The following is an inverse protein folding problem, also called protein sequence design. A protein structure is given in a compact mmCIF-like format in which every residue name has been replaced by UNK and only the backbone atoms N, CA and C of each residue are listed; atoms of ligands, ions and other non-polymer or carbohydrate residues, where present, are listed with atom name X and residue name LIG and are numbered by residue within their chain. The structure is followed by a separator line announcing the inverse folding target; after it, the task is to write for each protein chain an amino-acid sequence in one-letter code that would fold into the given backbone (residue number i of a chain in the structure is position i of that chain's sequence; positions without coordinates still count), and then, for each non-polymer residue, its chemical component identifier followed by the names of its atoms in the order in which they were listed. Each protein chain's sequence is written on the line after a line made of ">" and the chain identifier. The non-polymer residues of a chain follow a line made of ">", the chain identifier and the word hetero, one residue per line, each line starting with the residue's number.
data_IF_653282978097
#
_entry.id   IF_653282978097
#
_cell.length_a   1.000
_cell.length_b   1.000
_cell.length_c   1.000
_cell.angle_alpha   90.00
_cell.angle_beta   90.00
_cell.angle_gamma   90.00
#
_symmetry.space_group_name_H-M   'P 1'
#
loop_
_entity.id
_entity.type
_entity.pdbx_description
1 polymer ?
#
# COMPACT_ATOMS: atom_id res chain seq x y z
N UNK A 1 29.40 23.58 -26.33
CA UNK A 1 28.81 22.61 -27.56
C UNK A 1 28.91 21.43 -26.28
N UNK A 2 27.59 21.03 -25.47
CA UNK A 2 27.67 19.82 -24.75
C UNK A 2 26.55 18.79 -26.07
N UNK A 3 27.03 17.91 -26.02
CA UNK A 3 26.54 16.49 -27.12
C UNK A 3 25.53 16.59 -25.97
N UNK A 4 24.49 16.30 -25.89
CA UNK A 4 23.49 15.20 -25.70
C UNK A 4 23.29 14.07 -25.92
N UNK A 5 22.90 13.06 -25.02
CA UNK A 5 23.23 11.73 -26.34
C UNK A 5 22.12 11.57 -26.61
N UNK A 6 22.05 11.07 -27.64
CA UNK A 6 20.88 11.11 -28.79
C UNK A 6 20.54 9.63 -28.59
N UNK A 7 19.61 9.87 -27.50
CA UNK A 7 18.54 8.63 -27.15
C UNK A 7 17.86 7.75 -28.60
N UNK A 8 18.01 6.49 -29.06
CA UNK A 8 17.44 6.26 -30.18
C UNK A 8 15.83 6.51 -30.18
N UNK A 9 15.50 6.69 -30.74
CA UNK A 9 13.92 7.26 -30.78
C UNK A 9 13.43 6.05 -31.14
N UNK A 10 12.20 5.71 -30.27
CA UNK A 10 11.58 4.22 -29.64
C UNK A 10 11.22 3.09 -31.41
N UNK A 11 12.03 2.36 -30.88
CA UNK A 11 10.97 1.35 -31.81
C UNK A 11 9.25 1.01 -31.01
N UNK A 12 8.97 0.87 -32.22
CA UNK A 12 7.06 0.97 -31.67
C UNK A 12 7.25 -1.24 -31.74
N UNK A 13 8.08 -1.47 -31.91
CA UNK A 13 8.48 -3.47 -32.24
C UNK A 13 8.24 -3.61 -30.86
N UNK A 14 8.57 -3.22 -29.34
CA UNK A 14 9.06 -3.72 -28.45
C UNK A 14 7.77 -4.49 -27.96
N UNK A 15 8.21 -5.74 -27.71
CA UNK A 15 6.61 -6.55 -27.11
C UNK A 15 6.17 -6.19 -25.71
N UNK A 16 5.14 -6.53 -25.90
CA UNK A 16 4.66 -5.98 -24.21
C UNK A 16 5.32 -7.12 -22.88
N UNK A 17 5.89 -5.94 -22.16
CA UNK A 17 6.09 -7.27 -20.89
C UNK A 17 4.97 -7.98 -20.57
N UNK A 18 5.34 -9.24 -19.96
CA UNK A 18 4.71 -10.33 -18.57
C UNK A 18 4.51 -9.26 -17.71
N UNK A 19 2.93 -9.49 -16.70
CA UNK A 19 3.05 -9.09 -15.38
C UNK A 19 3.86 -9.07 -14.38
N UNK A 20 4.17 -10.41 -14.19
CA UNK A 20 5.68 -10.96 -13.27
C UNK A 20 7.16 -10.31 -13.93
N UNK A 21 7.50 -10.33 -14.97
CA UNK A 21 8.46 -9.57 -15.38
C UNK A 21 8.68 -7.90 -15.05
N UNK A 22 7.45 -7.01 -15.12
CA UNK A 22 7.68 -5.88 -14.86
C UNK A 22 7.45 -5.93 -13.39
N UNK A 23 6.93 -6.53 -12.38
CA UNK A 23 6.83 -6.66 -11.39
C UNK A 23 8.56 -6.97 -10.83
N UNK A 24 8.99 -8.25 -11.17
CA UNK A 24 10.21 -8.23 -10.88
C UNK A 24 11.48 -7.47 -10.93
N UNK A 25 11.40 -7.08 -12.01
CA UNK A 25 12.18 -5.79 -12.48
C UNK A 25 11.90 -4.52 -11.54
N UNK A 26 10.59 -4.11 -11.23
CA UNK A 26 10.08 -2.70 -10.79
C UNK A 26 10.60 -3.45 -9.15
N UNK A 27 10.67 -4.10 -8.53
CA UNK A 27 11.01 -4.48 -7.14
C UNK A 27 12.52 -4.93 -7.14
N UNK A 28 13.31 -5.56 -8.14
CA UNK A 28 14.77 -6.09 -7.92
C UNK A 28 15.81 -5.65 -8.67
N UNK A 29 15.44 -4.59 -9.39
CA UNK A 29 16.13 -3.29 -10.30
C UNK A 29 15.42 -1.89 -9.86
N UNK A 30 15.98 -1.63 -8.97
CA UNK A 30 14.92 0.04 -8.59
C UNK A 30 15.75 1.27 -9.32
N UNK A 31 16.22 1.21 -10.71
CA UNK A 31 17.03 2.44 -11.08
C UNK A 31 16.24 3.19 -11.70
N UNK A 32 16.17 4.70 -11.86
CA UNK A 32 15.69 5.49 -12.57
C UNK A 32 15.45 5.18 -14.31
N UNK A 33 16.44 4.51 -14.93
CA UNK A 33 16.42 4.28 -16.30
C UNK A 33 14.96 2.69 -16.27
N UNK A 34 15.04 2.49 -15.26
CA UNK A 34 14.18 0.82 -15.27
C UNK A 34 12.91 1.51 -15.22
N UNK A 35 12.39 2.65 -14.11
CA UNK A 35 11.55 3.08 -13.93
C UNK A 35 10.87 3.82 -15.10
N UNK A 36 11.83 4.39 -15.64
CA UNK A 36 11.59 5.29 -17.03
C UNK A 36 11.16 4.23 -18.44
N UNK A 37 12.18 3.35 -18.50
CA UNK A 37 11.70 2.46 -19.31
C UNK A 37 9.98 1.34 -19.31
N UNK A 38 9.52 1.34 -18.14
CA UNK A 38 8.70 0.44 -17.78
C UNK A 38 7.31 1.37 -18.06
N UNK A 39 7.73 3.13 -17.74
CA UNK A 39 6.62 4.24 -17.83
C UNK A 39 6.21 4.16 -19.00
N UNK A 40 7.05 4.31 -19.90
CA UNK A 40 7.42 4.79 -21.56
C UNK A 40 6.74 3.31 -22.59
N UNK A 41 6.78 1.80 -22.13
CA UNK A 41 6.78 0.73 -22.81
C UNK A 41 5.12 1.15 -23.30
N UNK A 42 4.61 0.18 -24.69
CA UNK A 42 3.70 -0.09 -25.14
C UNK A 42 2.88 -0.74 -23.68
N UNK A 43 1.36 -0.56 -23.49
CA UNK A 43 0.66 -1.06 -22.74
C UNK A 43 0.63 -0.71 -21.09
N UNK A 44 0.66 0.32 -21.31
CA UNK A 44 0.96 1.40 -19.63
C UNK A 44 -0.31 1.94 -19.97
N UNK A 45 -1.00 1.47 -18.59
CA UNK A 45 -2.69 1.94 -18.47
C UNK A 45 -3.18 1.50 -17.22
N UNK A 46 -4.11 2.83 -17.05
CA UNK A 46 -4.49 2.54 -15.63
C UNK A 46 -5.64 1.33 -15.41
N UNK A 47 -5.92 0.93 -16.19
CA UNK A 47 -6.84 -0.55 -16.15
C UNK A 47 -5.72 -1.50 -15.87
N UNK A 48 -4.82 -1.56 -15.98
CA UNK A 48 -3.53 -2.19 -15.99
C UNK A 48 -2.85 -2.17 -14.72
N UNK A 49 -2.70 -1.01 -13.96
CA UNK A 49 -2.52 -0.65 -12.74
C UNK A 49 -3.59 -1.07 -11.40
N UNK A 50 -4.67 -1.39 -11.83
CA UNK A 50 -6.20 -1.50 -11.08
C UNK A 50 -6.17 -2.71 -10.96
N UNK A 51 -5.89 -3.77 -12.13
CA UNK A 51 -6.33 -5.11 -12.12
C UNK A 51 -4.82 -5.59 -11.00
N UNK A 52 -3.92 -5.00 -11.23
CA UNK A 52 -2.60 -5.94 -10.63
C UNK A 52 -2.45 -5.62 -8.89
N UNK A 53 -3.35 -4.37 -8.93
CA UNK A 53 -3.73 -3.73 -6.97
C UNK A 53 -4.84 -4.36 -6.71
N UNK A 54 -6.19 -5.10 -7.70
CA UNK A 54 -6.65 -5.73 -6.80
C UNK A 54 -6.29 -7.39 -6.94
N UNK A 55 -5.57 -7.79 -7.67
CA UNK A 55 -5.26 -9.44 -7.33
C UNK A 55 -4.04 -9.39 -6.74
N UNK A 56 -3.18 -8.34 -6.61
CA UNK A 56 -2.09 -8.28 -5.16
C UNK A 56 -2.83 -8.50 -4.30
N UNK A 57 -3.94 -7.81 -3.82
CA UNK A 57 -4.30 -6.88 -2.78
C UNK A 57 -5.51 -8.83 -2.32
N UNK A 58 -6.47 -8.92 -3.40
CA UNK A 58 -6.38 -10.59 -3.13
C UNK A 58 -5.99 -11.74 -2.97
N UNK A 59 -4.44 -11.88 -3.21
CA UNK A 59 -3.88 -12.35 -3.28
C UNK A 59 -3.09 -12.76 -1.63
N UNK A 60 -2.87 -11.23 -1.29
CA UNK A 60 -2.49 -11.03 -0.19
C UNK A 60 -3.67 -11.51 1.14
N UNK A 61 -4.75 -11.28 0.54
CA UNK A 61 -5.79 -11.44 1.03
C UNK A 61 -5.89 -13.24 1.97
N UNK A 62 -6.12 -14.26 0.75
CA UNK A 62 -5.91 -15.26 0.88
C UNK A 62 -4.11 -15.47 1.38
N UNK A 63 -3.74 -15.23 1.70
CA UNK A 63 -2.29 -15.48 2.10
C UNK A 63 -2.86 -15.14 3.66
N UNK A 64 -2.86 -13.92 4.17
CA UNK A 64 -3.20 -13.84 5.28
C UNK A 64 -4.22 -14.75 6.17
N UNK A 65 -5.44 -14.69 5.31
CA UNK A 65 -6.21 -15.61 5.97
C UNK A 65 -5.51 -17.21 5.92
N UNK A 66 -5.26 -17.67 5.18
CA UNK A 66 -4.05 -18.84 5.30
C UNK A 66 -3.50 -18.86 6.41
N UNK A 67 -2.40 -17.59 7.07
CA UNK A 67 -2.15 -17.72 7.69
C UNK A 67 -2.63 -17.45 9.14
N UNK A 68 -3.83 -17.26 9.41
CA UNK A 68 -4.71 -17.04 10.35
C UNK A 68 -5.11 -18.57 10.55
N UNK A 69 -5.40 -19.17 9.88
CA UNK A 69 -5.82 -21.25 9.69
C UNK A 69 -4.63 -21.67 10.14
N UNK A 70 -3.71 -21.39 9.88
CA UNK A 70 -2.39 -22.50 10.36
C UNK A 70 -1.60 -21.92 11.54
N UNK A 71 -1.08 -20.36 11.56
CA UNK A 71 -1.12 -20.34 12.86
C UNK A 71 -1.96 -19.63 14.05
N UNK A 72 -3.09 -19.25 14.09
CA UNK A 72 -4.27 -18.76 14.60
C UNK A 72 -4.04 -17.42 14.67
N UNK A 73 -3.81 -16.23 13.69
CA UNK A 73 -4.03 -15.55 13.74
C UNK A 73 -3.45 -14.26 14.57
N UNK A 74 -2.22 -13.86 14.75
CA UNK A 74 -1.21 -13.29 15.78
C UNK A 74 -1.32 -11.95 15.78
N UNK A 75 -2.33 -11.00 15.22
CA UNK A 75 -1.79 -9.23 15.13
C UNK A 75 -2.75 -8.10 15.24
N UNK A 76 -3.94 -8.49 14.38
CA UNK A 76 -5.27 -7.46 13.92
C UNK A 76 -5.94 -7.66 14.72
N UNK A 77 -6.52 -8.79 14.88
CA UNK A 77 -7.81 -9.31 15.52
C UNK A 77 -7.61 -9.75 16.87
N UNK A 78 -8.35 -9.73 17.38
CA UNK A 78 -7.47 -10.55 18.98
C UNK A 78 -7.94 -11.95 18.60
N UNK A 79 -6.45 -12.86 19.31
CA UNK A 79 -6.46 -14.33 19.56
C UNK A 79 -7.44 -15.06 19.45
N UNK A 80 -8.96 -14.83 20.54
CA UNK A 80 -10.23 -15.49 20.43
C UNK A 80 -10.93 -14.81 18.90
N UNK A 81 -11.05 -13.89 18.72
CA UNK A 81 -11.64 -13.68 17.39
C UNK A 81 -10.90 -14.47 15.66
N UNK A 82 -9.77 -14.13 15.31
CA UNK A 82 -9.00 -15.33 15.31
C UNK A 82 -9.37 -17.01 14.72
N UNK A 83 -8.96 -16.88 16.22
CA UNK A 83 -9.01 -18.48 16.56
C UNK A 83 -11.08 -18.84 16.06
N UNK A 84 -11.53 -17.98 16.27
CA UNK A 84 -12.97 -18.37 16.04
C UNK A 84 -13.16 -18.44 14.52
N UNK A 85 -12.78 -17.47 13.66
CA UNK A 85 -12.73 -17.49 12.38
C UNK A 85 -12.16 -18.44 11.50
N UNK A 86 -10.95 -18.93 12.10
CA UNK A 86 -10.63 -20.34 11.61
C UNK A 86 -10.56 -21.32 12.29
N UNK A 87 -11.75 -21.36 13.22
CA UNK A 87 -12.36 -23.10 13.50
C UNK A 87 -13.90 -23.39 12.64
N UNK A 88 -13.92 -22.12 12.08
CA UNK A 88 -15.16 -22.43 10.74
C UNK A 88 -14.64 -22.58 9.73
N UNK A 89 -14.92 -23.87 8.57
CA UNK A 89 -14.55 -23.23 7.17
C UNK A 89 -15.65 -22.54 6.66
N UNK A 90 -17.02 -22.29 7.19
CA UNK A 90 -17.80 -21.59 6.54
C UNK A 90 -17.86 -19.99 6.32
N UNK A 91 -17.46 -19.59 7.76
CA UNK A 91 -17.06 -18.25 8.10
C UNK A 91 -15.77 -17.89 7.20
N UNK A 92 -14.62 -18.43 6.97
CA UNK A 92 -13.38 -18.60 6.15
C UNK A 92 -14.10 -18.45 4.90
N UNK A 93 -14.82 -18.97 4.00
CA UNK A 93 -15.09 -19.12 3.00
C UNK A 93 -15.89 -17.86 2.69
N UNK A 94 -16.79 -17.11 3.70
CA UNK A 94 -17.51 -15.95 3.73
C UNK A 94 -16.39 -14.73 3.33
N UNK A 95 -15.43 -14.79 4.77
CA UNK A 95 -14.64 -13.70 4.70
C UNK A 95 -14.14 -13.53 3.42
N UNK A 96 -13.35 -14.65 3.07
CA UNK A 96 -12.36 -14.97 0.99
C UNK A 96 -13.31 -14.32 0.27
N UNK A 97 -14.53 -14.60 0.58
CA UNK A 97 -15.46 -14.45 -0.85
C UNK A 97 -16.22 -13.18 -0.93
N UNK A 98 -16.43 -12.31 0.33
CA UNK A 98 -17.09 -11.00 1.03
C UNK A 98 -15.77 -10.01 0.73
N UNK A 99 -15.50 -10.37 1.95
CA UNK A 99 -14.10 -9.12 2.21
C UNK A 99 -12.88 -9.20 1.39
N UNK A 100 -12.30 -9.60 0.89
CA UNK A 100 -11.22 -10.26 -0.24
C UNK A 100 -11.39 -9.34 -1.27
N UNK A 101 -12.19 -9.22 -1.62
CA UNK A 101 -13.03 -8.17 -2.99
C UNK A 101 -12.77 -6.92 -2.73
N UNK A 102 -13.55 -6.57 -1.67
CA UNK A 102 -13.65 -5.34 -0.96
C UNK A 102 -12.32 -4.71 -0.67
N UNK A 103 -11.11 -5.56 0.03
CA UNK A 103 -10.01 -5.13 -0.03
C UNK A 103 -9.30 -4.89 -1.30
N UNK A 104 -9.39 -5.70 -2.79
CA UNK A 104 -8.79 -5.39 -3.65
C UNK A 104 -10.10 -3.61 -4.14
N UNK A 105 -10.80 -3.24 -3.98
CA UNK A 105 -11.69 -2.13 -4.10
C UNK A 105 -11.02 -1.27 -3.54
N UNK A 106 -10.85 -1.36 -2.16
CA UNK A 106 -9.90 -0.45 -1.29
C UNK A 106 -8.48 -0.18 -2.10
N UNK A 107 -7.65 -1.25 -2.49
CA UNK A 107 -6.45 -0.92 -2.91
C UNK A 107 -6.46 -0.30 -3.84
N UNK A 108 -7.41 -0.45 -4.90
CA UNK A 108 -7.52 0.49 -5.87
C UNK A 108 -7.77 1.82 -5.56
N UNK A 109 -8.63 2.32 -4.62
CA UNK A 109 -9.12 3.86 -4.39
C UNK A 109 -7.75 4.10 -3.70
N UNK A 110 -7.12 3.33 -2.67
CA UNK A 110 -5.87 4.08 -2.00
C UNK A 110 -4.75 3.97 -3.10
N UNK A 111 -4.66 3.34 -4.24
CA UNK A 111 -3.71 3.53 -5.21
C UNK A 111 -3.82 5.28 -6.22
N UNK A 112 -5.25 5.43 -6.43
CA UNK A 112 -5.85 6.39 -6.37
C UNK A 112 -5.40 7.39 -5.93
N UNK A 113 -5.99 7.35 -4.77
CA UNK A 113 -5.77 8.65 -3.92
C UNK A 113 -3.92 8.41 -4.06
N UNK A 114 -3.20 7.70 -3.47
CA UNK A 114 -1.62 7.71 -3.62
C UNK A 114 -1.19 8.62 -4.74
N UNK A 115 -1.53 7.94 -5.87
CA UNK A 115 -0.90 8.23 -7.15
C UNK A 115 -1.22 10.10 -7.48
N UNK A 116 -2.66 10.38 -7.49
CA UNK A 116 -3.45 11.15 -7.41
C UNK A 116 -2.55 12.34 -6.63
N UNK A 117 -2.52 12.40 -5.35
CA UNK A 117 -1.48 13.45 -4.72
C UNK A 117 -0.40 13.81 -5.10
N UNK A 118 0.16 12.37 -5.32
CA UNK A 118 1.79 12.43 -5.88
C UNK A 118 1.68 12.95 -6.69
N UNK A 119 0.80 12.95 -7.82
CA UNK A 119 1.18 13.50 -8.97
C UNK A 119 0.99 15.26 -8.95
N UNK A 120 -0.20 15.34 -8.37
CA UNK A 120 -0.52 16.73 -7.87
C UNK A 120 0.01 18.02 -6.94
N UNK A 121 0.96 16.73 -6.44
CA UNK A 121 2.24 17.53 -5.81
C UNK A 121 3.48 17.89 -7.04
N UNK A 122 4.04 16.57 -7.16
CA UNK A 122 4.61 16.86 -8.78
C UNK A 122 4.44 17.82 -9.44
N UNK A 123 3.28 17.94 -10.01
CA UNK A 123 2.56 18.86 -10.61
C UNK A 123 3.44 20.14 -10.22
N UNK A 124 2.47 20.42 -9.08
CA UNK A 124 2.72 21.80 -8.86
C UNK A 124 4.63 22.34 -8.25
N UNK A 125 5.45 21.35 -8.25
CA UNK A 125 6.85 21.31 -8.66
C UNK A 125 7.29 21.54 -9.97
N UNK A 126 6.51 21.12 -11.00
CA UNK A 126 6.91 21.58 -12.27
C UNK A 126 7.17 20.21 -12.77
N UNK A 127 6.47 19.05 -12.24
CA UNK A 127 6.83 17.59 -13.19
C UNK A 127 6.08 17.50 -14.11
N UNK A 128 6.51 16.58 -14.90
CA UNK A 128 6.05 16.67 -16.37
C UNK A 128 5.18 15.21 -16.74
N UNK A 129 5.20 14.64 -15.90
CA UNK A 129 4.95 12.87 -15.88
C UNK A 129 2.92 12.85 -15.82
N UNK A 130 3.00 11.36 -15.98
CA UNK A 130 1.46 11.30 -15.81
C UNK A 130 0.85 10.54 -14.92
N UNK A 131 -0.63 10.96 -14.64
CA UNK A 131 -1.20 10.11 -13.47
C UNK A 131 -0.74 8.56 -13.87
N UNK A 132 -1.64 8.42 -14.87
CA UNK A 132 -1.59 7.06 -15.87
C UNK A 132 0.04 6.19 -15.55
N UNK A 133 1.15 7.20 -15.75
CA UNK A 133 2.50 5.96 -15.80
C UNK A 133 2.80 6.19 -14.38
N UNK A 134 2.43 7.41 -13.81
CA UNK A 134 2.99 6.89 -12.07
C UNK A 134 2.01 6.17 -11.56
N UNK A 135 0.02 6.00 -12.20
CA UNK A 135 -0.13 5.06 -10.93
C UNK A 135 0.29 3.61 -11.80
N UNK A 136 0.70 3.38 -12.64
CA UNK A 136 1.11 2.11 -13.01
C UNK A 136 2.59 1.44 -12.63
N UNK A 137 3.90 2.62 -12.10
CA UNK A 137 4.81 2.00 -11.85
C UNK A 137 4.46 1.55 -10.11
N UNK A 138 3.27 2.96 -9.49
CA UNK A 138 3.20 2.50 -8.17
C UNK A 138 2.53 0.89 -8.15
N UNK A 139 1.31 0.88 -8.81
CA UNK A 139 1.11 -0.48 -8.79
C UNK A 139 1.79 -1.99 -8.87
N UNK A 140 2.65 -1.65 -10.15
CA UNK A 140 4.12 -2.63 -10.31
C UNK A 140 5.08 -3.24 -8.96
N UNK A 141 5.08 -2.24 -8.51
CA UNK A 141 6.14 -2.43 -7.28
C UNK A 141 4.98 -3.17 -5.19
N UNK A 142 3.93 -2.01 -5.88
CA UNK A 142 3.11 -2.05 -4.42
C UNK A 142 2.54 -3.96 -4.48
N UNK A 143 2.29 -4.30 -5.64
CA UNK A 143 1.53 -5.41 -5.46
C UNK A 143 2.00 -6.37 -5.36
N UNK A 144 3.29 -7.04 -5.79
CA UNK A 144 4.34 -7.98 -5.74
C UNK A 144 5.11 -7.47 -3.97
N UNK A 145 5.10 -6.13 -3.35
CA UNK A 145 5.36 -6.15 -2.34
C UNK A 145 4.52 -6.04 -0.87
N UNK A 146 3.25 -5.64 -1.59
CA UNK A 146 2.04 -6.43 -0.94
C UNK A 146 1.76 -7.71 -0.11
N UNK A 147 2.14 -8.95 -1.10
CA UNK A 147 2.12 -10.26 -1.59
C UNK A 147 3.35 -10.43 -0.49
N UNK A 148 4.73 -9.94 -0.73
CA UNK A 148 5.17 -10.48 0.24
C UNK A 148 5.27 -9.95 1.56
N UNK A 149 5.00 -8.83 2.18
CA UNK A 149 4.48 -8.85 3.25
C UNK A 149 3.24 -9.16 4.02
N UNK A 150 1.90 -9.82 3.11
CA UNK A 150 1.43 -10.77 4.13
C UNK A 150 1.62 -12.09 4.48
N UNK A 151 3.48 -12.64 3.45
CA UNK A 151 3.84 -14.00 3.37
C UNK A 151 4.57 -13.39 4.82
N UNK A 152 5.30 -12.34 5.11
CA UNK A 152 6.28 -12.22 6.08
C UNK A 152 4.96 -11.88 7.42
N UNK A 153 4.27 -11.60 7.64
CA UNK A 153 3.11 -11.70 8.66
C UNK A 153 2.65 -12.92 8.87
N UNK A 154 2.60 -13.89 8.23
CA UNK A 154 2.21 -15.09 8.55
C UNK A 154 2.59 -15.43 9.28
N UNK A 155 4.26 -15.13 9.48
CA UNK A 155 5.07 -15.67 10.74
C UNK A 155 5.71 -15.05 11.66
N UNK A 156 4.84 -14.88 13.37
CA UNK A 156 5.57 -14.10 14.06
C UNK A 156 6.70 -13.33 14.42
N UNK A 157 7.91 -14.23 14.29
CA UNK A 157 9.13 -13.41 14.33
C UNK A 157 9.41 -12.60 13.10
N UNK A 158 9.21 -13.48 11.88
CA UNK A 158 9.36 -12.87 10.75
C UNK A 158 8.78 -11.65 10.41
N UNK A 159 7.60 -11.41 10.77
CA UNK A 159 6.86 -9.93 10.97
C UNK A 159 7.81 -8.41 10.99
N UNK A 160 8.66 -8.66 12.18
CA UNK A 160 9.67 -7.65 11.99
C UNK A 160 10.22 -7.41 11.01
N UNK A 161 10.52 -7.92 9.68
CA UNK A 161 11.53 -7.78 8.66
C UNK A 161 10.23 -6.58 7.60
N UNK A 162 8.60 -6.67 7.78
CA UNK A 162 8.03 -5.89 7.55
C UNK A 162 8.55 -4.02 7.32
N UNK A 163 9.33 -3.83 8.85
CA UNK A 163 9.53 -2.69 8.70
C UNK A 163 11.08 -2.36 7.72
N UNK A 164 11.92 -3.09 7.49
CA UNK A 164 12.65 -3.06 6.23
C UNK A 164 12.34 -2.98 4.88
N UNK A 165 11.16 -4.02 4.72
CA UNK A 165 10.60 -3.54 3.41
C UNK A 165 9.65 -2.31 3.39
N UNK A 166 8.72 -1.96 4.34
CA UNK A 166 8.32 -0.64 4.52
C UNK A 166 8.85 0.47 4.06
N UNK A 167 10.55 0.67 4.72
CA UNK A 167 11.69 1.79 4.22
C UNK A 167 11.72 1.21 2.74
N UNK A 168 12.26 0.01 2.44
CA UNK A 168 12.41 0.07 1.20
C UNK A 168 11.04 0.37 0.15
N UNK A 169 9.79 0.12 0.25
CA UNK A 169 8.54 0.66 -0.40
C UNK A 169 8.64 2.10 -0.56
N UNK A 170 9.04 2.67 0.41
CA UNK A 170 9.48 4.22 0.54
C UNK A 170 10.43 4.85 -0.26
N UNK A 171 11.82 3.88 -0.36
CA UNK A 171 12.51 4.33 -1.54
C UNK A 171 12.04 4.30 -3.37
N UNK A 172 11.31 3.11 -3.24
CA UNK A 172 10.76 2.78 -4.64
C UNK A 172 9.84 3.66 -4.57
N UNK A 173 8.64 4.40 -4.18
CA UNK A 173 7.85 5.70 -4.18
C UNK A 173 9.04 6.88 -4.74
N UNK A 174 9.98 7.16 -3.92
CA UNK A 174 10.75 8.43 -4.31
C UNK A 174 11.04 7.65 -5.73
N UNK A 175 11.53 7.02 -5.82
CA UNK A 175 12.37 6.50 -7.17
C UNK A 175 10.91 6.53 -8.55
N UNK A 176 9.71 6.03 -8.31
CA UNK A 176 8.67 6.41 -9.37
C UNK A 176 7.96 7.75 -9.52
N UNK A 177 8.29 8.52 -8.37
CA UNK A 177 7.88 10.05 -8.33
C UNK A 177 9.34 10.72 -9.35
N UNK A 178 10.48 10.25 -9.03
CA UNK A 178 11.49 10.69 -9.58
C UNK A 178 11.69 10.56 -11.07
N UNK A 179 11.66 9.47 -11.47
CA UNK A 179 11.52 8.82 -12.85
C UNK A 179 10.14 9.50 -13.61
N UNK A 180 9.05 9.35 -13.17
CA UNK A 180 7.89 10.04 -13.86
C UNK A 180 7.65 11.17 -14.39
N UNK A 181 8.71 12.30 -13.10
CA UNK A 181 8.42 13.57 -13.37
C UNK A 181 9.41 13.96 -14.17
N UNK A 182 10.87 13.51 -13.93
CA UNK A 182 12.00 13.64 -14.07
C UNK A 182 12.52 14.68 -13.37
N UNK A 183 12.33 14.46 -11.79
CA UNK A 183 13.04 15.60 -10.86
C UNK A 183 14.27 14.93 -10.57
N UNK A 184 15.12 16.19 -10.11
CA UNK A 184 16.36 16.12 -10.02
C UNK A 184 15.81 15.24 -7.75
N UNK A 185 16.69 14.62 -7.31
CA UNK A 185 16.35 13.91 -5.92
C UNK A 185 16.04 14.78 -5.17
N UNK A 186 16.77 16.12 -4.86
CA UNK A 186 15.78 16.29 -4.30
C UNK A 186 14.09 17.23 -4.20
N UNK A 187 13.82 17.41 -5.44
CA UNK A 187 12.29 17.57 -5.62
C UNK A 187 11.65 16.55 -5.39
N UNK A 188 11.98 14.81 -5.49
CA UNK A 188 11.32 13.94 -5.57
C UNK A 188 11.53 13.56 -4.63
N UNK A 189 12.42 13.93 -3.47
CA UNK A 189 12.52 13.39 -1.89
C UNK A 189 11.55 14.41 -0.94
N UNK A 190 11.63 15.67 -1.22
CA UNK A 190 10.17 16.66 -1.01
C UNK A 190 8.90 16.64 -1.10
N UNK A 191 8.78 15.99 -2.33
CA UNK A 191 7.35 15.96 -3.08
C UNK A 191 6.99 14.17 -1.98
N UNK A 192 7.47 13.37 -2.31
CA UNK A 192 7.59 12.67 -0.79
C UNK A 192 7.41 12.52 0.24
N UNK A 193 8.28 13.46 1.05
CA UNK A 193 7.71 13.73 2.40
C UNK A 193 6.73 14.30 2.79
N UNK A 194 6.52 15.59 1.78
CA UNK A 194 5.03 16.28 1.64
C UNK A 194 4.07 15.16 1.75
N UNK A 195 3.60 14.20 0.89
CA UNK A 195 2.97 12.99 1.05
C UNK A 195 2.98 12.53 2.31
N UNK A 196 3.82 11.91 3.11
CA UNK A 196 4.14 11.34 4.50
C UNK A 196 3.22 12.22 5.07
N UNK A 197 4.30 13.58 5.26
CA UNK A 197 3.36 14.71 6.22
C UNK A 197 1.93 14.88 5.80
N UNK A 198 1.08 14.65 5.03
CA UNK A 198 -0.30 14.85 4.82
C UNK A 198 -1.23 13.86 5.33
N UNK A 199 -0.56 12.56 5.04
CA UNK A 199 -0.74 10.90 5.37
C UNK A 199 -0.98 11.05 7.00
N UNK A 200 0.33 11.40 7.92
CA UNK A 200 0.41 11.68 9.06
C UNK A 200 -0.40 12.73 10.06
N UNK A 201 -0.55 13.94 9.28
CA UNK A 201 -1.76 15.00 9.50
C UNK A 201 -3.39 14.54 9.71
N UNK A 202 -3.60 13.54 8.35
CA UNK A 202 -4.82 12.56 8.44
C UNK A 202 -5.29 11.57 9.22
N UNK A 203 -4.13 10.58 9.01
CA UNK A 203 -4.76 10.01 10.77
C UNK A 203 -3.97 10.37 11.89
N UNK A 204 -3.47 11.54 12.82
CA UNK A 204 -3.58 11.86 13.51
C UNK A 204 -5.04 12.88 13.89
N UNK A 205 -5.69 13.73 13.05
CA UNK A 205 -6.65 14.22 12.66
C UNK A 205 -7.75 13.11 12.92
N UNK A 206 -7.98 12.11 11.92
CA UNK A 206 -8.77 10.71 12.19
C UNK A 206 -8.74 10.37 13.90
N UNK A 207 -7.45 9.89 14.41
CA UNK A 207 -7.32 9.46 15.87
C UNK A 207 -8.21 11.15 16.64
N UNK A 208 -7.71 11.31 16.65
CA UNK A 208 -8.49 12.89 17.35
C UNK A 208 -9.96 12.53 17.37
N UNK A 209 -10.44 12.75 16.08
CA UNK A 209 -11.84 13.10 16.50
C UNK A 209 -12.45 11.50 17.11
N UNK A 210 -11.75 10.12 16.57
CA UNK A 210 -12.24 8.93 16.81
C UNK A 210 -12.12 8.96 18.79
N UNK A 211 -11.38 9.63 18.95
CA UNK A 211 -10.98 9.77 20.67
C UNK A 211 -12.11 10.54 20.96
N UNK A 212 -12.08 11.93 20.59
CA UNK A 212 -13.59 12.73 21.02
C UNK A 212 -15.02 11.92 21.32
N UNK A 213 -14.92 11.34 20.13
CA UNK A 213 -16.20 10.55 19.96
C UNK A 213 -16.59 9.43 21.26
N UNK A 214 -15.40 8.72 21.28
CA UNK A 214 -15.19 8.03 22.02
C UNK A 214 -14.64 8.31 23.59
N UNK A 215 -14.80 9.67 24.11
CA UNK A 215 -14.39 9.85 25.05
C UNK A 215 -15.54 9.82 26.30
N UNK A 216 -16.51 10.58 25.74
CA UNK A 216 -17.79 10.42 26.69
C UNK A 216 -18.11 9.05 27.32
N UNK A 217 -18.22 8.03 25.63
CA UNK A 217 -18.74 6.48 26.28
C UNK A 217 -17.77 6.04 27.15
N UNK A 218 -16.47 6.41 27.05
CA UNK A 218 -15.47 5.69 28.14
C UNK A 218 -15.24 6.28 29.81
N UNK A 219 -15.32 7.35 29.50
CA UNK A 219 -15.73 8.18 30.76
C UNK A 219 -16.80 8.24 31.79
N UNK A 220 -18.10 7.35 31.16
CA UNK A 220 -19.75 7.02 31.34
C UNK A 220 -19.10 5.44 31.91
N UNK A 221 -18.52 4.65 31.20
CA UNK A 221 -18.17 3.30 31.96
C UNK A 221 -16.92 3.39 33.24
N UNK A 222 -16.21 4.24 33.23
CA UNK A 222 -15.24 4.48 34.38
C UNK A 222 -15.97 5.41 35.44
N UNK A 223 -17.07 5.88 35.36
CA UNK A 223 -18.24 6.52 36.64
C UNK A 223 -18.89 5.65 36.57
N UNK A 224 -19.63 4.63 36.11
CA UNK A 224 -20.41 3.75 36.39
C UNK A 224 -19.78 2.70 37.31
N UNK A 225 -17.96 2.10 37.10
CA UNK A 225 -17.25 1.46 37.82
C UNK A 225 -17.33 1.92 38.88
N UNK A 226 -16.73 3.54 39.16
CA UNK A 226 -16.42 4.11 40.40
C UNK A 226 -17.79 3.89 40.91
N UNK A 227 -19.16 4.16 40.57
CA UNK A 227 -20.24 3.83 41.84
C UNK A 227 -20.57 2.22 42.07
N UNK A 228 -20.37 1.60 41.31
CA UNK A 228 -20.35 0.51 41.80
C UNK A 228 -19.59 -0.03 42.99
N UNK A 229 -18.55 0.61 42.65
CA UNK A 229 -17.38 -0.20 43.92
C UNK A 229 -17.50 1.27 44.87
N UNK A 230 -17.80 2.06 45.00
CA UNK A 230 -18.24 2.68 46.11
C UNK A 230 -19.93 2.66 47.15
N UNK A 231 -20.19 1.90 46.16
CA UNK A 231 -21.77 1.05 47.19
C UNK A 231 -21.51 -0.18 48.08
N UNK A 232 -21.24 0.41 49.51
CA UNK A 232 -20.70 -1.01 50.19
C UNK A 232 -22.41 -1.84 50.12
N UNK A 233 -22.03 -3.04 50.32
CA UNK A 233 -22.49 -4.07 50.16
C UNK A 233 -23.50 -4.30 51.27
N UNK A 234 -25.33 -4.58 51.11
CA UNK A 234 -26.12 -4.35 52.01
C UNK A 234 -26.00 -5.60 52.80
#
# INVERSE_FOLDING_TARGET
>A
MTMQPSYPEGSTDRPAQSWTEVWLRAVTRPTVATYQDIATRPGVSSRRAYIWMFAGSFIAYAITLIGVLLFGGSSILGQQEAARIASDLGTTIVVLICIAPLGGVFAILGLMITAGISQAIARALGGTGTFTQLAYIIAAYLAPIGILTSLLAMVPFVSCLNLPVGIYSLFLNILAVKSVNRFSWGKAILSSVVILAGILLVVAFVVIVVLALLGPAIGNVFSNIIQEMGTPAP
#
